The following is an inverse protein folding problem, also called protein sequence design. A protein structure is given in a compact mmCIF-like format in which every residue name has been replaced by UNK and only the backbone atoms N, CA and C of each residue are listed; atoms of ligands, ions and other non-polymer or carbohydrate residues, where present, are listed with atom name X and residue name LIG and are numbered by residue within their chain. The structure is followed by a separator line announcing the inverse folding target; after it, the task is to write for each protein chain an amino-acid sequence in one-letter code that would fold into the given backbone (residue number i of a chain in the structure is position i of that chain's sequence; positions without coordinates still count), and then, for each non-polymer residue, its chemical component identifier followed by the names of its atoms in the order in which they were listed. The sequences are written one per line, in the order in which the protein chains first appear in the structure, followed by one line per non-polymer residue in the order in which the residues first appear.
data_IF_163336727511
#
_entry.id   IF_163336727511
#
_cell.length_a   1.000
_cell.length_b   1.000
_cell.length_c   1.000
_cell.angle_alpha   90.00
_cell.angle_beta   90.00
_cell.angle_gamma   90.00
#
_symmetry.space_group_name_H-M   'P 1'
#
loop_
_entity.id
_entity.type
_entity.pdbx_description
1 polymer ?
#
# COMPACT_ATOMS: atom_id res chain seq x y z
N UNK A 1 2.28 8.40 -14.77
CA UNK A 1 3.57 8.05 -15.47
C UNK A 1 4.34 6.59 -15.18
N UNK A 2 4.31 6.07 -16.04
CA UNK A 2 4.59 4.36 -15.99
C UNK A 2 5.55 4.16 -14.49
N UNK A 3 5.74 2.92 -13.65
CA UNK A 3 6.34 2.88 -11.86
C UNK A 3 7.79 2.55 -12.93
N UNK A 4 8.82 3.10 -12.48
CA UNK A 4 10.08 3.23 -12.73
C UNK A 4 10.89 2.03 -12.67
N UNK A 5 10.43 1.09 -11.51
CA UNK A 5 10.34 -0.32 -11.14
C UNK A 5 9.98 -1.18 -12.54
N UNK A 6 8.97 -1.47 -12.95
CA UNK A 6 8.18 -2.01 -14.16
C UNK A 6 9.17 -1.59 -15.35
N UNK A 7 9.88 -0.40 -15.81
CA UNK A 7 10.29 -0.25 -17.06
C UNK A 7 11.55 -0.90 -17.00
N UNK A 8 12.40 -1.04 -15.71
CA UNK A 8 13.73 -1.60 -15.68
C UNK A 8 13.51 -3.15 -15.80
N UNK A 9 12.28 -3.51 -15.26
CA UNK A 9 12.18 -5.35 -15.19
C UNK A 9 11.67 -5.73 -16.71
N UNK A 10 10.83 -4.51 -17.16
CA UNK A 10 10.03 -4.89 -18.75
C UNK A 10 11.79 -5.27 -19.77
N UNK A 11 12.61 -3.97 -19.60
CA UNK A 11 13.72 -3.70 -20.71
C UNK A 11 14.76 -4.51 -19.88
N UNK A 12 14.75 -5.45 -18.57
CA UNK A 12 15.98 -6.31 -18.26
C UNK A 12 14.99 -7.31 -19.05
N UNK A 13 14.03 -8.02 -18.96
CA UNK A 13 13.45 -9.12 -19.55
C UNK A 13 13.44 -9.31 -21.44
N UNK A 14 13.30 -8.38 -21.53
CA UNK A 14 13.44 -7.82 -23.27
C UNK A 14 15.33 -8.46 -23.58
N UNK A 15 15.92 -7.79 -22.92
CA UNK A 15 17.42 -7.68 -23.02
C UNK A 15 17.61 -9.44 -23.00
N UNK A 16 17.28 -9.67 -21.70
CA UNK A 16 17.75 -11.26 -21.22
C UNK A 16 16.99 -12.17 -22.92
N UNK A 17 15.43 -11.76 -23.21
CA UNK A 17 15.32 -12.44 -24.51
C UNK A 17 16.12 -12.90 -25.75
N UNK A 18 16.40 -11.32 -25.74
CA UNK A 18 17.34 -11.11 -26.87
C UNK A 18 19.26 -11.16 -26.89
N UNK A 19 19.37 -11.72 -25.70
CA UNK A 19 20.29 -11.55 -25.21
C UNK A 19 20.29 -13.54 -26.00
N UNK A 20 19.88 -14.12 -25.50
CA UNK A 20 19.67 -16.04 -25.44
C UNK A 20 19.19 -15.60 -27.23
N UNK A 21 18.43 -15.19 -27.74
CA UNK A 21 18.34 -15.43 -29.06
C UNK A 21 19.39 -15.02 -30.17
N UNK A 22 20.18 -13.79 -29.93
CA UNK A 22 21.84 -14.13 -30.11
C UNK A 22 22.46 -15.01 -29.75
N UNK A 23 22.48 -15.65 -28.81
CA UNK A 23 23.28 -16.51 -28.56
C UNK A 23 23.29 -18.00 -29.57
N UNK A 24 21.86 -18.17 -30.56
CA UNK A 24 21.58 -18.92 -30.67
C UNK A 24 21.74 -19.04 -32.48
N UNK A 25 21.92 -17.51 -32.61
CA UNK A 25 22.39 -17.00 -34.39
C UNK A 25 24.01 -16.61 -34.13
N UNK A 26 24.94 -17.64 -32.79
CA UNK A 26 26.17 -17.64 -32.79
C UNK A 26 26.90 -16.30 -32.93
N UNK A 27 26.08 -15.36 -32.82
CA UNK A 27 27.12 -13.62 -31.92
C UNK A 27 27.24 -13.33 -30.97
N UNK A 28 28.08 -14.38 -30.22
CA UNK A 28 28.26 -14.41 -28.58
C UNK A 28 28.91 -13.11 -28.26
N UNK A 29 29.42 -12.42 -28.71
CA UNK A 29 29.96 -10.88 -28.00
C UNK A 29 29.11 -10.29 -28.10
N UNK A 30 28.12 -9.60 -28.93
CA UNK A 30 26.19 -9.39 -28.79
C UNK A 30 25.93 -9.92 -27.94
N UNK A 31 25.44 -11.29 -27.48
CA UNK A 31 24.77 -11.72 -27.15
C UNK A 31 25.21 -11.80 -25.35
N UNK A 32 26.15 -11.71 -25.30
CA UNK A 32 26.97 -11.60 -24.02
C UNK A 32 26.72 -10.10 -23.18
N UNK A 33 27.03 -8.88 -24.10
CA UNK A 33 26.82 -7.46 -23.63
C UNK A 33 25.67 -7.62 -23.58
N UNK A 34 24.75 -8.03 -24.32
CA UNK A 34 22.96 -7.73 -24.12
C UNK A 34 22.09 -8.04 -23.09
N UNK A 35 22.85 -9.64 -23.19
CA UNK A 35 22.33 -10.48 -22.04
C UNK A 35 22.54 -10.36 -20.64
N UNK A 36 24.02 -10.20 -20.22
CA UNK A 36 24.15 -9.11 -18.93
C UNK A 36 24.13 -8.42 -18.61
N UNK A 37 23.91 -6.91 -19.57
CA UNK A 37 22.88 -6.27 -19.37
C UNK A 37 21.75 -6.16 -18.72
N UNK A 38 20.91 -7.08 -19.13
CA UNK A 38 19.51 -7.03 -19.21
C UNK A 38 19.51 -7.62 -17.98
N UNK A 39 20.37 -8.72 -17.18
CA UNK A 39 20.54 -9.32 -16.23
C UNK A 39 20.29 -7.96 -15.22
N UNK A 40 21.57 -7.20 -15.28
CA UNK A 40 21.54 -6.04 -14.45
C UNK A 40 20.51 -5.12 -14.15
N UNK A 41 19.79 -5.14 -15.39
CA UNK A 41 18.76 -4.30 -15.80
C UNK A 41 17.30 -4.92 -14.79
N UNK A 42 17.05 -6.42 -14.49
CA UNK A 42 16.09 -6.98 -14.01
C UNK A 42 16.69 -7.10 -12.56
N UNK A 43 17.38 -7.14 -11.91
CA UNK A 43 18.30 -6.89 -10.75
C UNK A 43 18.34 -5.72 -9.99
N UNK A 44 18.14 -4.85 -11.17
CA UNK A 44 18.21 -2.98 -10.36
C UNK A 44 16.42 -3.13 -10.10
N UNK A 45 15.86 -3.60 -11.22
CA UNK A 45 14.38 -3.35 -11.32
C UNK A 45 13.44 -3.85 -10.04
N UNK A 46 13.90 -5.24 -10.23
CA UNK A 46 13.71 -5.77 -8.72
C UNK A 46 14.08 -5.18 -7.02
N UNK A 47 14.87 -4.20 -7.25
CA UNK A 47 15.55 -3.73 -6.07
C UNK A 47 14.87 -2.51 -5.69
N UNK A 48 14.22 -2.05 -7.01
CA UNK A 48 13.29 -0.85 -6.47
C UNK A 48 11.89 -0.81 -6.17
N UNK A 49 11.79 -0.48 -4.96
CA UNK A 49 10.51 -0.45 -4.02
C UNK A 49 9.50 -0.02 -5.06
N UNK A 50 8.21 -0.63 -4.81
CA UNK A 50 7.43 -0.23 -5.53
C UNK A 50 6.29 0.38 -4.77
N UNK A 51 6.08 1.61 -5.13
CA UNK A 51 5.03 2.62 -4.49
C UNK A 51 3.81 2.47 -5.42
N UNK A 52 3.11 0.88 -5.02
CA UNK A 52 1.97 0.92 -5.34
C UNK A 52 0.73 1.27 -4.69
N UNK A 53 1.23 1.36 -3.16
CA UNK A 53 0.13 1.96 -2.75
C UNK A 53 -0.55 3.50 -2.78
N UNK A 54 -1.96 3.50 -2.66
CA UNK A 54 -2.65 4.66 -2.38
C UNK A 54 -1.69 6.34 -2.76
N UNK A 55 -2.48 6.99 -3.39
CA UNK A 55 -1.42 8.51 -3.30
C UNK A 55 -1.89 9.46 -2.40
N UNK A 56 -0.98 10.17 -1.72
CA UNK A 56 -1.32 10.92 -0.44
C UNK A 56 -2.60 11.20 0.02
N UNK A 57 -2.83 11.82 -1.72
CA UNK A 57 -4.51 12.64 -1.47
C UNK A 57 -5.79 11.54 -1.21
N UNK A 58 -5.30 10.83 -1.85
CA UNK A 58 -6.46 9.67 -1.64
C UNK A 58 -6.38 8.90 -0.49
N UNK A 59 -5.39 8.52 0.25
CA UNK A 59 -5.34 8.28 1.85
C UNK A 59 -5.90 9.20 2.34
N UNK A 60 -5.43 10.33 2.50
CA UNK A 60 -5.91 11.28 2.86
C UNK A 60 -7.94 11.23 2.72
N UNK A 61 -8.39 11.53 1.44
CA UNK A 61 -10.20 11.14 1.07
C UNK A 61 -10.36 10.32 1.38
N UNK A 62 -9.74 8.67 1.88
CA UNK A 62 -10.41 7.39 2.50
C UNK A 62 -11.02 7.39 4.17
N UNK A 63 -12.18 7.38 3.57
CA UNK A 63 -13.02 7.18 4.93
C UNK A 63 -13.91 6.33 5.01
N UNK A 64 -14.49 5.69 5.72
CA UNK A 64 -15.34 4.68 5.83
C UNK A 64 -16.81 4.88 5.71
N UNK A 65 -17.29 4.56 5.19
CA UNK A 65 -18.95 4.44 5.11
C UNK A 65 -19.49 4.70 5.90
N UNK A 66 -20.28 5.93 6.40
CA UNK A 66 -21.51 6.61 6.83
C UNK A 66 -22.62 5.81 7.57
N UNK A 67 -22.76 3.80 7.03
CA UNK A 67 -23.66 3.33 7.06
C UNK A 67 -23.94 3.21 8.57
N UNK A 68 -24.66 3.18 9.53
CA UNK A 68 -24.90 3.14 11.07
C UNK A 68 -24.95 0.97 10.88
N UNK A 69 -23.75 1.34 11.79
CA UNK A 69 -23.86 -0.49 12.21
C UNK A 69 -24.89 -1.02 13.04
N UNK A 70 -26.03 -1.98 12.62
CA UNK A 70 -26.80 -2.81 13.82
C UNK A 70 -25.77 -2.98 14.96
N UNK A 71 -27.41 -3.06 15.96
CA UNK A 71 -26.68 -3.02 17.46
C UNK A 71 -26.62 -4.34 17.91
N UNK A 72 -25.66 -5.00 18.01
CA UNK A 72 -25.30 -6.45 18.53
C UNK A 72 -25.03 -6.35 19.71
N UNK A 73 -26.11 -6.19 21.15
CA UNK A 73 -25.87 -6.03 22.07
C UNK A 73 -24.24 -5.39 22.82
N UNK A 74 -23.86 -4.81 22.21
CA UNK A 74 -22.51 -4.13 22.34
C UNK A 74 -22.21 -2.42 21.17
N UNK A 75 -22.03 -1.76 22.12
CA UNK A 75 -21.91 -0.42 20.82
C UNK A 75 -20.97 -0.70 19.99
N UNK A 76 -20.96 -1.26 18.57
CA UNK A 76 -20.11 -1.69 17.26
C UNK A 76 -19.29 0.10 17.18
N UNK A 77 -18.17 -0.67 16.82
CA UNK A 77 -17.45 0.42 16.04
C UNK A 77 -16.12 0.06 14.93
N UNK A 78 -15.70 0.82 14.19
CA UNK A 78 -14.79 0.39 13.04
C UNK A 78 -13.51 1.26 13.28
N UNK A 79 -12.52 0.37 13.24
CA UNK A 79 -11.17 1.70 13.40
C UNK A 79 -10.18 0.84 12.39
N UNK A 80 -9.95 2.05 11.01
CA UNK A 80 -9.03 1.80 9.76
C UNK A 80 -7.90 2.46 10.25
N UNK A 81 -6.95 1.95 10.38
CA UNK A 81 -5.30 2.82 10.26
C UNK A 81 -4.47 2.94 9.12
N UNK A 82 -4.26 3.65 8.27
CA UNK A 82 -3.32 3.76 6.97
C UNK A 82 -2.24 3.03 7.76
N UNK A 83 -1.96 2.11 6.67
CA UNK A 83 -0.48 1.00 6.51
C UNK A 83 0.77 2.38 5.80
N UNK A 84 0.67 3.02 5.02
CA UNK A 84 1.34 4.03 3.99
C UNK A 84 0.89 5.26 4.72
N UNK A 85 2.68 5.97 4.76
CA UNK A 85 2.14 7.60 5.00
C UNK A 85 1.35 8.52 4.19
N UNK A 86 0.68 9.27 4.95
CA UNK A 86 0.48 9.83 6.22
C UNK A 86 -0.39 8.69 6.98
N UNK A 87 0.16 8.24 8.15
CA UNK A 87 -0.09 7.00 9.11
C UNK A 87 -1.40 8.01 9.84
N UNK A 88 -2.55 7.87 9.46
CA UNK A 88 -4.02 8.26 9.99
C UNK A 88 -4.76 6.90 10.49
N UNK A 89 -5.81 7.05 11.25
CA UNK A 89 -6.92 6.19 11.86
C UNK A 89 -8.10 7.11 11.98
N UNK A 90 -9.13 6.30 11.13
CA UNK A 90 -10.51 6.85 11.25
C UNK A 90 -11.28 5.82 12.31
N UNK A 91 -12.36 6.40 13.09
CA UNK A 91 -12.48 5.96 13.71
C UNK A 91 -14.05 6.27 13.62
N UNK A 92 -15.31 5.28 12.78
CA UNK A 92 -16.41 4.63 13.30
C UNK A 92 -17.22 4.59 14.17
N UNK A 93 -18.19 5.43 14.75
CA UNK A 93 -18.74 5.29 15.97
C UNK A 93 -19.74 4.23 15.52
N UNK A 94 -20.67 3.20 15.91
CA UNK A 94 -21.67 2.89 15.38
C UNK A 94 -23.17 2.83 15.83
N UNK A 95 -22.84 3.55 16.92
CA UNK A 95 -24.34 4.39 18.05
C UNK A 95 -24.74 5.78 16.71
N UNK A 96 -23.88 6.53 16.98
CA UNK A 96 -24.15 7.81 16.03
C UNK A 96 -23.56 7.82 14.61
N UNK A 97 -23.17 6.87 13.79
CA UNK A 97 -22.36 7.28 12.67
C UNK A 97 -21.41 8.19 12.41
N UNK A 98 -20.63 9.03 13.61
CA UNK A 98 -19.43 9.72 13.20
C UNK A 98 -18.33 9.45 13.19
N UNK A 99 -17.58 10.28 12.23
CA UNK A 99 -16.20 9.09 11.70
C UNK A 99 -15.32 10.78 12.11
N UNK A 100 -14.57 10.12 12.89
CA UNK A 100 -13.44 11.07 13.51
C UNK A 100 -12.35 10.06 12.84
N UNK A 101 -11.39 11.88 12.41
CA UNK A 101 -9.91 10.98 12.04
C UNK A 101 -8.74 11.45 12.53
N UNK A 102 -8.39 10.89 13.52
CA UNK A 102 -6.80 10.90 14.38
C UNK A 102 -5.70 10.80 13.10
N UNK A 103 -4.64 11.61 13.53
CA UNK A 103 -3.13 11.52 13.17
C UNK A 103 -2.24 10.33 13.66
N UNK A 104 -1.89 9.42 13.02
CA UNK A 104 -0.87 8.77 13.64
C UNK A 104 -1.65 7.15 14.27
N UNK A 105 -1.08 6.25 14.78
CA UNK A 105 -1.85 5.07 14.96
C UNK A 105 -3.15 4.92 15.39
N UNK A 106 -3.47 3.85 15.80
CA UNK A 106 -4.83 3.41 16.75
C UNK A 106 -4.73 4.00 18.08
N UNK A 107 -5.51 4.80 18.93
CA UNK A 107 -4.94 5.38 20.18
C UNK A 107 -5.53 4.24 21.06
N UNK A 108 -4.75 4.36 22.10
CA UNK A 108 -5.59 3.12 23.67
C UNK A 108 -6.73 3.09 23.90
N UNK A 109 -7.21 4.38 24.21
CA UNK A 109 -8.68 4.55 24.77
C UNK A 109 -9.48 5.39 23.32
N UNK A 110 -10.79 5.65 23.37
CA UNK A 110 -10.98 6.71 22.65
C UNK A 110 -12.42 6.56 23.15
N UNK A 111 -13.40 7.80 23.23
CA UNK A 111 -14.36 7.67 23.42
C UNK A 111 -15.17 8.87 22.54
N UNK A 112 -16.51 8.80 21.59
CA UNK A 112 -16.84 9.09 20.56
C UNK A 112 -17.21 10.54 20.97
N UNK A 113 -16.40 11.80 20.61
CA UNK A 113 -16.52 13.18 20.62
C UNK A 113 -18.15 13.56 20.69
N UNK A 114 -18.91 12.62 19.30
CA UNK A 114 -20.67 13.35 19.14
C UNK A 114 -21.66 12.81 19.89
N UNK A 115 -21.59 11.54 20.66
CA UNK A 115 -22.30 10.95 21.33
C UNK A 115 -21.98 10.80 22.54
N UNK A 116 -20.21 10.95 23.43
CA UNK A 116 -19.84 10.84 24.12
C UNK A 116 -19.85 9.54 25.40
N UNK A 117 -20.28 8.14 24.26
CA UNK A 117 -19.94 6.69 24.16
C UNK A 117 -18.57 6.18 24.30
N UNK A 118 -18.22 5.64 25.78
CA UNK A 118 -16.89 4.69 25.37
C UNK A 118 -16.80 3.95 24.20
N UNK A 119 -16.00 3.62 23.12
CA UNK A 119 -15.56 3.12 22.97
C UNK A 119 -14.85 1.59 22.74
N UNK A 120 -13.42 2.07 23.60
CA UNK A 120 -12.17 0.72 23.72
C UNK A 120 -11.80 1.82 24.70
N UNK A 121 -11.03 0.87 25.36
CA UNK A 121 -9.58 1.01 25.80
C UNK A 121 -8.41 -0.60 25.51
N UNK A 122 -7.65 -0.59 24.73
CA UNK A 122 -6.90 -1.37 24.37
C UNK A 122 -6.13 -1.50 26.20
N UNK A 123 -6.28 -3.46 26.20
CA UNK A 123 -5.63 -3.55 27.56
C UNK A 123 -4.02 -4.19 27.24
N UNK A 124 -3.53 -4.02 26.28
CA UNK A 124 -2.37 -4.70 25.60
C UNK A 124 -1.01 -3.50 25.85
N UNK A 125 -0.31 -3.69 26.54
CA UNK A 125 0.72 -3.35 27.35
C UNK A 125 1.89 -3.49 26.74
#
# INVERSE_FOLDING_TARGET
MRNPRENFILSGAVCIVFGAFFTVAEIYLLAGTIGISGVALFIIGMSIKSDLGLSKKEIREWLPSSEGMPDAGRVMYRVDTTIDKPITTSILCGACAHIEVVKGKRPQTYTCVSCERFLWLDEEE
#
